data_IF_728114962630
#
_entry.id   IF_728114962630
#
_cell.length_a   1.000
_cell.length_b   1.000
_cell.length_c   1.000
_cell.angle_alpha   90.00
_cell.angle_beta   90.00
_cell.angle_gamma   90.00
#
_symmetry.space_group_name_H-M   'P 1'
#
loop_
_entity.id
_entity.type
_entity.pdbx_description
1 polymer ?
#
# COMPACT_ATOMS: atom_id res chain seq x y z
N UNK A 1 -23.17 -17.39 3.98
CA UNK A 1 -22.58 -16.50 4.90
C UNK A 1 -21.45 -17.29 5.23
N UNK A 2 -20.74 -17.34 4.65
CA UNK A 2 -19.12 -18.33 4.77
C UNK A 2 -18.25 -17.54 6.47
N UNK A 3 -18.29 -18.11 7.21
CA UNK A 3 -18.18 -18.39 8.21
C UNK A 3 -16.20 -18.93 8.10
N UNK A 4 -15.66 -18.68 7.93
CA UNK A 4 -14.85 -19.14 7.79
C UNK A 4 -13.75 -18.75 9.23
N UNK A 5 -13.69 -20.09 9.56
CA UNK A 5 -12.65 -20.37 10.66
C UNK A 5 -10.95 -19.86 10.70
N UNK A 6 -10.71 -19.12 11.70
CA UNK A 6 -9.43 -18.09 11.97
C UNK A 6 -8.29 -19.20 12.04
N UNK A 7 -8.02 -19.48 10.80
CA UNK A 7 -6.63 -20.52 10.83
C UNK A 7 -5.60 -19.38 10.93
N UNK A 8 -4.70 -19.88 11.46
CA UNK A 8 -3.46 -18.96 12.28
C UNK A 8 -2.86 -18.36 10.47
N UNK A 9 -1.97 -17.30 10.56
CA UNK A 9 -1.25 -17.21 9.65
C UNK A 9 0.07 -18.05 9.40
N UNK A 10 0.68 -18.97 10.35
CA UNK A 10 1.53 -19.51 9.91
C UNK A 10 1.28 -20.60 9.07
N UNK A 11 -0.08 -21.56 9.49
CA UNK A 11 -0.59 -22.38 8.79
C UNK A 11 -1.08 -21.68 7.21
N UNK A 12 -1.17 -20.65 6.54
CA UNK A 12 -1.87 -20.36 5.69
C UNK A 12 -0.21 -19.89 4.65
N UNK A 13 0.76 -20.26 5.47
CA UNK A 13 1.82 -20.12 4.54
C UNK A 13 2.58 -18.66 4.38
N UNK A 14 2.29 -17.71 5.37
CA UNK A 14 2.82 -15.97 5.76
C UNK A 14 3.73 -16.29 5.97
N UNK A 15 4.71 -15.24 5.63
CA UNK A 15 5.88 -15.34 5.73
C UNK A 15 5.96 -14.16 6.88
N UNK A 16 7.01 -14.12 7.40
CA UNK A 16 7.01 -12.66 8.55
C UNK A 16 7.65 -11.84 7.97
N UNK A 17 6.83 -10.34 8.31
CA UNK A 17 7.45 -9.20 8.05
C UNK A 17 8.68 -8.70 7.79
N UNK A 18 9.19 -8.10 7.36
CA UNK A 18 10.58 -7.72 6.62
C UNK A 18 10.49 -6.61 7.63
N UNK A 19 12.23 -5.84 8.11
CA UNK A 19 12.55 -4.18 8.25
C UNK A 19 11.49 -3.58 7.46
N UNK A 20 11.01 -3.60 6.24
CA UNK A 20 10.86 -2.01 5.57
C UNK A 20 9.39 -2.14 5.74
N UNK A 21 8.66 -3.32 6.72
CA UNK A 21 7.16 -3.28 7.51
C UNK A 21 7.23 -2.50 8.70
N UNK A 22 8.27 -2.36 9.12
CA UNK A 22 8.73 -1.85 10.46
C UNK A 22 7.64 -0.38 10.51
N UNK A 23 6.72 -0.30 11.19
CA UNK A 23 5.87 0.93 11.98
C UNK A 23 4.39 0.44 10.84
N UNK A 24 3.96 -0.15 10.28
CA UNK A 24 2.92 -0.52 9.52
C UNK A 24 1.66 -1.08 10.42
N UNK A 25 0.71 -0.30 10.33
CA UNK A 25 -0.51 -0.76 11.69
C UNK A 25 -1.07 -2.29 11.06
N UNK A 26 -0.51 -2.22 9.60
CA UNK A 26 -1.13 -4.01 9.08
C UNK A 26 -0.37 -5.20 9.82
N UNK A 27 0.22 -4.56 10.32
CA UNK A 27 1.03 -6.31 11.49
C UNK A 27 0.45 -6.98 12.39
N UNK A 28 0.34 -8.15 11.98
CA UNK A 28 -0.34 -8.99 13.32
C UNK A 28 0.55 -10.19 13.70
N UNK A 29 1.01 -9.90 14.89
CA UNK A 29 1.88 -10.85 15.90
C UNK A 29 0.58 -11.95 16.12
N UNK A 30 1.56 -13.51 15.93
CA UNK A 30 0.80 -14.47 16.18
C UNK A 30 2.26 -15.58 16.49
N UNK A 31 2.23 -16.44 17.50
CA UNK A 31 3.23 -17.40 17.77
C UNK A 31 4.29 -16.74 17.83
N UNK A 32 4.82 -15.40 18.34
CA UNK A 32 5.85 -15.27 18.49
C UNK A 32 6.14 -14.49 17.44
N UNK A 33 5.97 -14.66 15.98
CA UNK A 33 5.98 -14.38 15.35
C UNK A 33 5.16 -12.71 14.24
N UNK A 34 5.88 -12.10 13.34
CA UNK A 34 4.78 -10.77 13.24
C UNK A 34 4.85 -11.45 11.59
N UNK A 35 3.41 -10.92 11.33
CA UNK A 35 3.43 -11.24 10.26
C UNK A 35 2.13 -9.91 9.24
N UNK A 36 2.13 -10.02 8.39
CA UNK A 36 1.58 -8.78 7.29
C UNK A 36 -0.11 -9.39 6.78
N UNK A 37 -1.26 -8.99 7.63
CA UNK A 37 -2.42 -9.30 7.61
C UNK A 37 -2.67 -9.56 6.05
N UNK A 38 -2.64 -8.47 5.31
CA UNK A 38 -2.71 -8.15 3.95
C UNK A 38 -1.87 -9.38 2.43
N UNK A 39 -0.60 -9.46 2.92
CA UNK A 39 0.69 -9.78 1.99
C UNK A 39 1.04 -11.21 2.72
N UNK A 40 1.06 -12.41 1.89
CA UNK A 40 1.71 -13.28 2.05
C UNK A 40 3.03 -13.50 2.04
N UNK A 41 3.70 -12.72 1.34
CA UNK A 41 5.35 -12.01 0.82
C UNK A 41 5.87 -11.09 1.44
N UNK A 42 5.74 -10.50 2.51
CA UNK A 42 5.55 -8.56 2.43
C UNK A 42 7.42 -8.29 1.40
N UNK A 43 8.94 -9.40 1.44
CA UNK A 43 9.78 -9.21 1.55
C UNK A 43 9.47 -9.02 -0.43
N UNK A 44 8.71 -9.66 -1.03
CA UNK A 44 8.29 -9.85 -2.60
C UNK A 44 7.36 -8.10 -2.90
N UNK A 45 6.70 -7.77 -2.05
CA UNK A 45 6.23 -6.31 -2.38
C UNK A 45 7.28 -5.51 -2.25
N UNK A 46 8.38 -5.04 -1.06
CA UNK A 46 9.00 -4.29 -1.33
C UNK A 46 9.81 -4.22 -2.14
N UNK A 47 10.69 -5.54 -2.93
CA UNK A 47 11.08 -5.86 -3.76
C UNK A 47 10.73 -5.17 -4.85
N UNK A 48 9.95 -4.46 -5.03
CA UNK A 48 9.04 -4.03 -6.36
C UNK A 48 8.72 -2.56 -6.33
N UNK A 49 9.31 -2.35 -5.06
CA UNK A 49 8.53 -0.88 -4.72
C UNK A 49 8.16 -0.57 -3.23
N UNK A 50 7.62 0.55 -3.08
CA UNK A 50 6.98 1.04 -1.99
C UNK A 50 5.64 0.57 -1.38
N UNK A 51 5.41 -0.78 -0.29
CA UNK A 51 4.21 -1.01 -0.68
C UNK A 51 2.76 -0.10 -0.23
N UNK A 52 1.67 -0.34 -1.44
CA UNK A 52 1.09 0.49 -1.19
C UNK A 52 -0.23 0.39 0.20
N UNK A 53 0.24 -0.39 1.15
CA UNK A 53 -0.55 -0.43 2.27
C UNK A 53 0.10 0.19 3.49
N UNK A 54 1.63 0.71 2.81
CA UNK A 54 2.66 1.18 3.93
C UNK A 54 1.97 2.50 4.81
N UNK A 55 1.71 2.25 5.88
CA UNK A 55 1.06 3.45 6.17
C UNK A 55 1.88 4.67 7.10
N UNK A 56 3.36 3.78 7.29
CA UNK A 56 4.99 4.43 7.72
C UNK A 56 4.93 5.17 6.39
N UNK A 57 5.18 4.41 5.33
CA UNK A 57 6.10 5.33 4.06
C UNK A 57 5.04 5.83 3.12
N UNK A 58 5.06 7.40 3.15
CA UNK A 58 4.26 7.82 2.03
C UNK A 58 5.33 8.27 0.70
N UNK A 59 4.70 7.31 -0.55
CA UNK A 59 5.89 7.83 -1.60
C UNK A 59 5.58 9.35 -1.84
N UNK A 60 7.03 10.21 -1.82
CA UNK A 60 7.39 11.60 -1.97
C UNK A 60 6.84 11.64 -3.33
N UNK A 61 5.21 11.98 -3.30
CA UNK A 61 4.39 12.73 -4.60
C UNK A 61 5.36 14.15 -4.60
N UNK A 62 6.23 14.52 -5.48
CA UNK A 62 6.65 15.78 -6.12
C UNK A 62 5.71 16.34 -6.71
N UNK A 63 4.64 17.15 -6.09
CA UNK A 63 4.01 17.61 -7.08
C UNK A 63 4.85 18.74 -7.73
N UNK A 64 5.21 18.14 -8.44
CA UNK A 64 5.19 19.14 -9.88
C UNK A 64 4.36 20.16 -10.02
N UNK A 65 4.56 21.46 -9.36
CA UNK A 65 3.33 22.64 -9.44
C UNK A 65 3.32 22.66 -11.32
N UNK A 66 3.08 22.19 -11.93
CA UNK A 66 3.04 22.67 -13.62
C UNK A 66 2.03 23.86 -13.23
N UNK A 67 3.06 24.76 -13.53
CA UNK A 67 2.61 26.14 -13.73
C UNK A 67 1.78 26.29 -15.38
N UNK A 68 0.47 25.63 -15.17
CA UNK A 68 -0.53 25.62 -16.72
C UNK A 68 -0.80 27.25 -16.70
N UNK A 69 -0.44 27.27 -17.73
CA UNK A 69 -1.13 28.71 -18.16
C UNK A 69 -2.52 28.93 -18.27
N UNK A 70 -3.18 29.73 -18.23
CA UNK A 70 -4.33 30.29 -18.26
C UNK A 70 -5.26 29.80 -19.27
N UNK A 71 -4.68 30.23 -20.58
CA UNK A 71 -4.87 29.65 -21.65
C UNK A 71 -5.72 28.08 -21.97
N UNK A 72 -4.12 27.66 -21.33
CA UNK A 72 -4.05 25.92 -21.54
C UNK A 72 -5.36 25.77 -20.32
N UNK A 73 -5.65 26.27 -19.45
CA UNK A 73 -6.66 25.71 -18.42
C UNK A 73 -8.22 26.42 -18.85
N UNK A 74 -8.58 27.48 -19.95
CA UNK A 74 -9.38 27.55 -19.69
C UNK A 74 -9.87 26.80 -20.96
N UNK A 75 -8.97 26.52 -22.32
CA UNK A 75 -9.36 25.56 -22.92
C UNK A 75 -9.70 23.96 -22.98
N UNK A 76 -8.86 23.52 -21.81
CA UNK A 76 -9.54 22.46 -21.12
C UNK A 76 -11.12 22.40 -20.44
N UNK A 77 -11.50 23.48 -19.57
CA UNK A 77 -12.53 23.83 -19.57
C UNK A 77 -13.69 23.65 -20.29
N UNK A 78 -13.31 24.14 -21.76
CA UNK A 78 -14.25 24.26 -22.37
C UNK A 78 -14.44 23.32 -23.07
N UNK A 79 -13.51 21.90 -23.20
CA UNK A 79 -13.65 21.02 -23.83
C UNK A 79 -13.89 19.91 -22.93
N UNK A 80 -14.61 20.19 -21.82
CA UNK A 80 -14.87 19.18 -21.02
C UNK A 80 -17.08 19.52 -21.11
N UNK A 81 -17.31 20.38 -21.23
CA UNK A 81 -18.89 20.93 -21.83
C UNK A 81 -19.51 20.28 -23.27
N UNK A 82 -18.93 18.57 -22.82
CA UNK A 82 -19.79 18.08 -24.16
C UNK A 82 -19.97 16.93 -23.59
#
# INVERSE_FOLDING_TARGET
>A
MQNQAAMSFSERNFQPVVESCEGCDRIVEEAGSQFCRSYLKPESKWRLGICNFATHAKPEITVATIRINPLKAAKRASAKKV
#
